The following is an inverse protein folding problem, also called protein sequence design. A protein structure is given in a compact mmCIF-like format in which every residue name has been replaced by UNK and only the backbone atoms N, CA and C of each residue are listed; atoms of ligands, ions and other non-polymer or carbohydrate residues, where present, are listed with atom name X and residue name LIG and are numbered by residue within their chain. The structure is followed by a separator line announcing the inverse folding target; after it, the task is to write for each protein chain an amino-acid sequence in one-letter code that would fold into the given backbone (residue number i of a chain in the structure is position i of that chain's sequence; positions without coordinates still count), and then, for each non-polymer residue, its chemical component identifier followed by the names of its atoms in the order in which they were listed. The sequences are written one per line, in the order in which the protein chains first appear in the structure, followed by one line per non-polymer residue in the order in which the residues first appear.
data_IF_918473885935
#
_entry.id   IF_918473885935
#
_cell.length_a   1.000
_cell.length_b   1.000
_cell.length_c   1.000
_cell.angle_alpha   90.00
_cell.angle_beta   90.00
_cell.angle_gamma   90.00
#
_symmetry.space_group_name_H-M   'P 1'
#
loop_
_entity.id
_entity.type
_entity.pdbx_description
1 polymer ?
#
# COMPACT_ATOMS: atom_id res chain seq x y z
N UNK A 1 -27.94 -18.11 23.16
CA UNK A 1 -26.40 -18.76 23.45
C UNK A 1 -25.89 -19.48 22.37
N UNK A 2 -24.94 -18.96 21.59
CA UNK A 2 -24.65 -19.67 21.09
C UNK A 2 -24.03 -18.01 19.93
N UNK A 3 -22.48 -17.79 20.18
CA UNK A 3 -21.33 -17.66 18.65
C UNK A 3 -21.24 -19.10 18.13
N UNK A 4 -21.68 -19.29 17.18
CA UNK A 4 -20.66 -20.30 16.35
C UNK A 4 -19.45 -19.38 15.86
N UNK A 5 -18.41 -19.96 16.49
CA UNK A 5 -17.31 -19.83 16.09
C UNK A 5 -17.01 -19.44 14.06
N UNK A 6 -17.75 -19.95 13.84
CA UNK A 6 -17.86 -20.08 11.82
C UNK A 6 -18.38 -19.73 11.57
N UNK A 7 -19.00 -18.86 12.06
CA UNK A 7 -20.27 -17.49 11.41
C UNK A 7 -20.16 -16.29 12.39
N UNK A 8 -19.65 -14.96 11.72
CA UNK A 8 -19.49 -14.18 12.48
C UNK A 8 -20.53 -13.33 12.51
N UNK A 9 -20.11 -12.19 13.06
CA UNK A 9 -20.89 -11.29 13.98
C UNK A 9 -22.10 -10.32 13.39
N UNK A 10 -23.08 -11.40 12.75
CA UNK A 10 -23.66 -10.94 11.95
C UNK A 10 -25.50 -10.40 12.49
N UNK A 11 -24.95 -10.50 13.93
CA UNK A 11 -26.52 -10.57 14.69
C UNK A 11 -27.39 -8.86 15.46
N UNK A 12 -26.52 -8.06 14.61
CA UNK A 12 -27.06 -6.89 14.59
C UNK A 12 -26.93 -5.62 13.41
N UNK A 13 -28.07 -5.53 12.70
CA UNK A 13 -27.72 -4.63 11.63
C UNK A 13 -27.54 -3.51 11.88
N UNK A 14 -26.74 -2.63 11.26
CA UNK A 14 -26.01 -1.16 11.30
C UNK A 14 -27.42 -0.58 11.48
N UNK A 15 -27.21 0.65 12.62
CA UNK A 15 -27.94 1.62 12.66
C UNK A 15 -27.62 2.54 11.02
N UNK A 16 -28.80 2.68 10.59
CA UNK A 16 -29.12 3.73 9.81
C UNK A 16 -28.14 5.14 9.81
N UNK A 17 -26.91 5.39 8.98
CA UNK A 17 -26.54 7.07 9.47
C UNK A 17 -26.67 7.45 8.23
N UNK A 18 -26.53 9.07 8.32
CA UNK A 18 -26.70 10.17 7.26
C UNK A 18 -25.05 9.84 6.60
N UNK A 19 -24.43 9.57 5.42
CA UNK A 19 -23.95 9.62 4.86
C UNK A 19 -23.17 11.50 5.20
N UNK A 20 -21.72 11.67 5.44
CA UNK A 20 -20.59 12.79 5.51
C UNK A 20 -21.08 13.58 4.25
N UNK A 21 -21.51 14.95 4.18
CA UNK A 21 -21.80 15.94 2.76
C UNK A 21 -20.43 15.60 2.15
N UNK A 22 -20.71 16.03 0.96
CA UNK A 22 -19.37 15.50 0.24
C UNK A 22 -18.39 16.90 0.16
N UNK A 23 -17.49 17.07 0.30
CA UNK A 23 -16.52 18.26 0.54
C UNK A 23 -16.35 19.08 -1.13
N UNK A 24 -16.82 18.45 -2.31
CA UNK A 24 -16.35 18.70 -3.24
C UNK A 24 -15.52 18.43 -4.13
N UNK A 25 -15.40 18.30 -5.46
CA UNK A 25 -14.36 17.98 -5.65
C UNK A 25 -12.91 18.44 -5.57
N UNK A 26 -12.90 19.81 -5.64
CA UNK A 26 -11.78 20.99 -5.49
C UNK A 26 -10.78 19.79 -4.21
N UNK A 27 -11.94 19.97 -3.29
CA UNK A 27 -11.19 19.84 -1.73
C UNK A 27 -10.74 17.96 -1.52
N UNK A 28 -11.00 17.38 -2.78
CA UNK A 28 -10.79 15.92 -2.89
C UNK A 28 -9.40 15.97 -3.66
N UNK A 29 -9.20 16.55 -4.39
CA UNK A 29 -7.98 16.33 -5.32
C UNK A 29 -6.86 16.48 -4.23
N UNK A 30 -6.45 16.89 -3.38
CA UNK A 30 -5.38 17.17 -2.28
C UNK A 30 -5.20 15.52 -1.62
N UNK A 31 -5.76 14.99 -1.12
CA UNK A 31 -6.01 13.33 -0.15
C UNK A 31 -6.21 12.44 -1.74
N UNK A 32 -6.67 12.96 -2.38
CA UNK A 32 -6.17 11.94 -4.08
C UNK A 32 -5.19 11.74 -4.28
N UNK A 33 -4.17 12.85 -4.52
CA UNK A 33 -3.42 12.52 -5.35
C UNK A 33 -2.21 11.99 -4.31
N UNK A 34 -2.12 12.11 -2.45
CA UNK A 34 -1.70 11.40 -1.87
C UNK A 34 -1.81 10.08 -1.60
N UNK A 35 -3.18 9.69 -1.65
CA UNK A 35 -3.94 8.40 -2.02
C UNK A 35 -3.10 7.01 -2.98
N UNK A 36 -2.95 8.22 -4.43
CA UNK A 36 -2.70 7.64 -5.42
C UNK A 36 -1.05 7.84 -5.22
N UNK A 37 -0.02 8.45 -4.53
CA UNK A 37 1.44 8.67 -4.72
C UNK A 37 1.66 7.38 -3.55
N UNK A 38 1.02 7.30 -2.39
CA UNK A 38 0.94 5.72 -1.57
C UNK A 38 0.74 4.64 -2.24
N UNK A 39 -0.31 5.00 -3.58
CA UNK A 39 -0.84 3.25 -3.63
C UNK A 39 0.29 2.83 -4.64
N UNK A 40 1.19 3.86 -5.18
CA UNK A 40 2.22 3.54 -6.07
C UNK A 40 3.40 2.59 -5.25
N UNK A 41 3.69 1.24 -5.68
CA UNK A 41 4.66 0.34 -5.24
C UNK A 41 6.06 0.42 -5.44
N UNK A 42 6.87 -0.06 -4.93
CA UNK A 42 8.24 -0.25 -6.05
C UNK A 42 7.88 -1.37 -6.92
N UNK A 43 6.75 -2.22 -6.98
CA UNK A 43 6.51 -3.67 -7.95
C UNK A 43 6.04 -2.73 -9.19
N UNK A 44 5.75 -1.44 -9.03
CA UNK A 44 5.50 -0.95 -10.61
C UNK A 44 6.72 -0.10 -11.50
N UNK A 45 7.78 0.48 -10.12
CA UNK A 45 8.98 1.01 -10.61
C UNK A 45 9.92 0.20 -11.15
N UNK A 46 10.05 -1.00 -11.04
CA UNK A 46 11.22 -2.50 -10.64
C UNK A 46 10.72 -3.71 -11.70
N UNK A 47 9.57 -4.15 -10.95
CA UNK A 47 9.34 -5.42 -11.20
C UNK A 47 8.28 -4.95 -13.04
N UNK A 48 7.47 -4.03 -13.32
CA UNK A 48 6.62 -3.77 -14.25
C UNK A 48 8.46 -3.43 -15.50
N UNK A 49 9.00 -2.68 -15.30
CA UNK A 49 10.06 -2.12 -16.28
C UNK A 49 10.65 -3.35 -16.92
N UNK A 50 11.34 -4.38 -15.84
CA UNK A 50 12.06 -5.82 -15.91
C UNK A 50 11.34 -6.68 -16.58
N UNK A 51 10.23 -7.00 -16.58
CA UNK A 51 9.13 -7.57 -17.23
C UNK A 51 8.89 -7.20 -18.40
N UNK A 52 8.82 -5.75 -18.69
CA UNK A 52 8.67 -5.92 -20.18
C UNK A 52 10.34 -5.52 -20.98
N UNK A 53 11.16 -5.19 -20.35
CA UNK A 53 12.80 -5.06 -20.65
C UNK A 53 12.87 -6.49 -21.47
N UNK A 54 12.76 -7.76 -20.68
CA UNK A 54 12.90 -9.01 -20.34
C UNK A 54 11.78 -9.93 -21.43
N UNK A 55 10.38 -9.69 -21.27
CA UNK A 55 9.69 -10.43 -21.76
C UNK A 55 9.09 -9.46 -22.89
N UNK A 56 9.31 -8.15 -23.12
CA UNK A 56 8.87 -7.44 -24.10
C UNK A 56 7.48 -6.70 -24.17
N UNK A 57 6.62 -6.01 -24.91
CA UNK A 57 5.98 -5.18 -24.41
C UNK A 57 4.72 -5.99 -24.30
N UNK A 58 4.31 -7.01 -24.51
CA UNK A 58 3.03 -7.90 -24.10
C UNK A 58 2.64 -7.33 -22.88
N UNK A 59 3.60 -7.65 -22.26
CA UNK A 59 3.54 -7.54 -20.84
C UNK A 59 2.78 -5.78 -20.35
N UNK A 60 3.20 -5.43 -20.83
CA UNK A 60 2.96 -3.50 -20.58
C UNK A 60 1.26 -3.40 -21.15
N UNK A 61 0.36 -4.74 -21.41
CA UNK A 61 -1.21 -4.25 -21.81
C UNK A 61 -1.85 -4.68 -20.66
N UNK A 62 -1.07 -6.25 -20.06
CA UNK A 62 -1.81 -6.60 -18.39
C UNK A 62 -1.90 -5.29 -17.48
N UNK A 63 -0.46 -4.30 -17.55
CA UNK A 63 -0.77 -3.67 -16.26
C UNK A 63 -2.18 -2.61 -16.43
N UNK A 64 -2.74 -2.03 -17.46
CA UNK A 64 -4.06 -1.65 -18.03
C UNK A 64 -4.98 -2.14 -16.97
N UNK A 65 -5.16 -3.87 -17.62
CA UNK A 65 -6.23 -4.74 -16.75
C UNK A 65 -6.27 -4.66 -14.98
N UNK A 66 -4.98 -5.21 -14.87
CA UNK A 66 -4.71 -5.21 -13.11
C UNK A 66 -4.99 -3.69 -12.39
N UNK A 67 -4.73 -2.57 -12.95
CA UNK A 67 -4.76 -1.87 -12.59
C UNK A 67 -6.18 -1.26 -12.60
N UNK A 68 -6.86 -1.66 -13.47
CA UNK A 68 -8.49 -1.39 -13.87
C UNK A 68 -9.02 -2.38 -12.39
N UNK A 69 -8.64 -3.65 -12.23
CA UNK A 69 -8.89 -4.26 -11.41
C UNK A 69 -9.20 -3.74 -9.45
N UNK A 70 -8.04 -3.25 -9.31
CA UNK A 70 -8.05 -2.21 -8.04
C UNK A 70 -8.58 -0.90 -7.68
N UNK A 71 -9.08 -0.63 -8.80
CA UNK A 71 -10.07 0.68 -8.80
C UNK A 71 -11.66 0.36 -8.35
N UNK A 72 -12.17 -1.09 -8.65
CA UNK A 72 -13.38 -2.22 -8.16
C UNK A 72 -13.62 -2.40 -6.36
N UNK A 73 -11.92 -2.55 -6.49
CA UNK A 73 -11.45 -3.23 -5.10
C UNK A 73 -11.94 -2.36 -4.09
N UNK A 74 -11.24 -0.80 -4.28
CA UNK A 74 -10.59 0.18 -3.06
C UNK A 74 -12.42 0.65 -3.38
N UNK A 75 -13.34 0.78 -4.25
CA UNK A 75 -14.48 1.44 -4.64
C UNK A 75 -15.44 0.39 -3.70
N UNK A 76 -15.27 -0.52 -3.50
CA UNK A 76 -16.30 -1.72 -2.25
C UNK A 76 -15.11 -1.77 -1.41
N UNK A 77 -14.22 -1.23 -0.97
CA UNK A 77 -13.92 -0.81 0.46
C UNK A 77 -14.01 0.35 1.16
N UNK A 78 -14.01 1.49 -0.14
CA UNK A 78 -14.69 2.30 0.66
C UNK A 78 -16.48 2.33 0.92
N UNK A 79 -17.16 2.22 -0.24
CA UNK A 79 -18.26 1.79 0.14
C UNK A 79 -18.82 1.31 1.48
N UNK A 80 -17.78 0.29 1.76
CA UNK A 80 -17.89 -0.44 2.67
C UNK A 80 -17.62 0.29 4.09
N UNK A 81 -16.90 1.20 4.07
CA UNK A 81 -16.70 1.73 5.31
C UNK A 81 -17.41 2.70 5.56
N UNK A 82 -18.11 3.75 4.26
CA UNK A 82 -19.08 4.80 4.41
C UNK A 82 -20.21 4.47 4.84
N UNK A 83 -20.52 2.90 4.43
CA UNK A 83 -21.94 2.08 4.98
C UNK A 83 -21.93 1.97 6.39
N UNK A 84 -20.74 1.37 6.54
CA UNK A 84 -20.50 0.84 8.05
C UNK A 84 -20.00 1.55 9.16
N UNK A 85 -18.90 2.20 8.60
CA UNK A 85 -18.30 3.16 10.02
C UNK A 85 -17.01 2.59 10.20
N UNK A 86 -16.96 1.12 9.84
CA UNK A 86 -15.37 0.15 10.00
C UNK A 86 -14.99 0.03 8.49
N UNK A 87 -13.51 -0.32 9.36
CA UNK A 87 -12.06 -0.46 8.60
C UNK A 87 -12.66 -1.78 8.04
N UNK A 88 -12.04 -2.15 6.34
CA UNK A 88 -12.22 -3.40 5.52
C UNK A 88 -12.05 -4.99 6.45
N UNK A 89 -10.86 -4.39 7.81
CA UNK A 89 -9.98 -6.01 8.50
C UNK A 89 -11.50 -6.25 9.55
N UNK A 90 -12.29 -5.44 10.00
CA UNK A 90 -13.32 -5.40 11.05
C UNK A 90 -14.63 -6.05 9.86
N UNK A 91 -14.50 -5.53 8.91
CA UNK A 91 -15.43 -6.29 8.19
C UNK A 91 -15.13 -7.98 7.71
N UNK A 92 -13.85 -8.22 7.52
CA UNK A 92 -13.41 -9.45 7.13
C UNK A 92 -13.26 -10.47 8.68
N UNK A 93 -13.70 -9.91 9.78
CA UNK A 93 -13.45 -10.63 11.27
C UNK A 93 -15.03 -10.72 11.19
N UNK A 94 -15.73 -10.18 10.73
CA UNK A 94 -17.45 -10.24 10.77
C UNK A 94 -17.59 -11.63 9.64
N UNK A 95 -17.10 -11.77 8.58
CA UNK A 95 -17.35 -12.92 7.95
C UNK A 95 -16.59 -14.13 8.58
N UNK A 96 -15.45 -13.94 9.29
CA UNK A 96 -15.16 -15.24 10.03
C UNK A 96 -13.62 -14.76 10.64
N UNK A 97 -13.56 -14.83 11.90
CA UNK A 97 -12.44 -14.08 12.67
C UNK A 97 -10.63 -14.63 11.98
N UNK A 98 -10.60 -16.32 11.47
CA UNK A 98 -9.55 -16.75 11.09
C UNK A 98 -9.28 -16.03 9.92
N UNK A 99 -10.44 -15.59 9.16
CA UNK A 99 -10.28 -14.74 7.87
C UNK A 99 -9.64 -13.31 7.83
N UNK A 100 -10.44 -13.03 8.87
CA UNK A 100 -9.96 -11.58 9.35
C UNK A 100 -8.36 -11.63 9.72
N UNK A 101 -8.09 -12.32 10.73
CA UNK A 101 -6.63 -12.22 10.98
C UNK A 101 -5.65 -12.33 9.99
N UNK A 102 -6.04 -13.36 9.36
CA UNK A 102 -5.20 -14.43 8.14
C UNK A 102 -5.52 -12.99 6.82
N UNK A 103 -5.88 -12.17 6.29
CA UNK A 103 -6.24 -11.23 5.23
C UNK A 103 -5.19 -9.83 6.62
N UNK A 104 -5.42 -9.55 7.27
CA UNK A 104 -4.72 -8.81 8.22
C UNK A 104 -2.84 -9.12 8.47
N UNK A 105 -2.63 -10.37 8.63
CA UNK A 105 -1.42 -10.88 8.53
C UNK A 105 -1.13 -10.46 7.45
N UNK A 106 -1.77 -11.17 5.93
CA UNK A 106 -0.87 -10.93 4.60
C UNK A 106 -0.62 -9.59 4.87
N UNK A 107 -1.65 -8.55 4.49
CA UNK A 107 -1.41 -7.31 4.37
C UNK A 107 -0.66 -6.52 4.94
N UNK A 108 0.07 -7.01 6.37
CA UNK A 108 1.00 -6.87 6.84
C UNK A 108 2.60 -7.47 6.19
N UNK A 109 2.42 -8.43 5.73
CA UNK A 109 4.08 -9.11 4.99
C UNK A 109 4.26 -8.60 3.61
N UNK A 110 2.72 -8.05 3.09
CA UNK A 110 3.59 -7.17 1.77
C UNK A 110 3.91 -6.15 2.58
N UNK A 111 3.19 -5.24 3.61
CA UNK A 111 3.95 -4.13 3.29
C UNK A 111 5.21 -3.89 4.39
N UNK A 112 5.71 -5.06 4.67
CA UNK A 112 7.12 -5.04 5.83
C UNK A 112 8.29 -5.22 4.44
N UNK A 113 7.86 -5.01 2.95
CA UNK A 113 8.95 -4.96 1.79
C UNK A 113 9.92 -3.49 2.00
N UNK A 114 9.41 -2.74 3.27
CA UNK A 114 10.34 -1.46 3.28
C UNK A 114 11.55 -1.46 3.00
N UNK A 115 12.63 -2.45 3.33
CA UNK A 115 13.71 -2.83 3.33
C UNK A 115 14.13 -3.11 1.43
N UNK A 116 13.84 -3.75 1.21
CA UNK A 116 13.27 -4.01 -0.27
C UNK A 116 13.64 -2.47 -1.09
N UNK A 117 11.97 -1.59 -0.73
CA UNK A 117 12.05 -0.53 -1.21
C UNK A 117 13.15 0.72 -1.29
N UNK A 118 14.29 0.52 -0.14
CA UNK A 118 14.74 1.34 -0.10
C UNK A 118 16.34 0.83 -0.93
N UNK A 119 16.57 -0.69 -0.52
CA UNK A 119 17.61 -1.03 -1.29
C UNK A 119 17.43 -0.58 -2.60
N UNK A 120 16.20 -0.60 -3.29
CA UNK A 120 15.96 -0.74 -4.89
C UNK A 120 16.27 0.74 -5.48
N UNK A 121 16.04 1.84 -4.65
CA UNK A 121 16.06 3.37 -4.52
C UNK A 121 17.58 3.71 -4.36
N UNK A 122 17.78 3.11 -3.52
CA UNK A 122 19.58 2.86 -3.08
C UNK A 122 20.55 2.35 -4.49
N UNK A 123 19.79 1.19 -4.77
CA UNK A 123 20.46 0.63 -6.14
C UNK A 123 20.88 1.67 -7.21
N UNK A 124 19.67 2.21 -7.51
CA UNK A 124 19.46 2.87 -8.54
C UNK A 124 20.42 4.50 -8.58
N UNK A 125 20.48 4.75 -7.10
CA UNK A 125 21.17 6.37 -6.55
C UNK A 125 22.59 5.83 -7.19
N UNK A 126 22.97 4.68 -6.94
CA UNK A 126 24.69 4.18 -6.75
C UNK A 126 24.86 4.28 -8.45
N UNK A 127 23.75 3.62 -8.65
CA UNK A 127 24.31 3.78 -10.36
C UNK A 127 24.19 4.76 -10.68
N UNK A 128 23.67 6.28 -10.46
CA UNK A 128 23.24 7.81 -10.97
C UNK A 128 24.37 8.31 -10.53
N UNK A 129 25.16 8.13 -9.44
CA UNK A 129 26.21 8.64 -8.71
C UNK A 129 27.78 8.14 -8.33
N UNK A 130 27.38 7.08 -9.04
CA UNK A 130 29.08 5.81 -9.05
C UNK A 130 29.52 6.44 -7.39
N UNK A 131 29.07 6.37 -6.34
CA UNK A 131 29.58 7.12 -4.99
C UNK A 131 28.79 6.02 -4.26
N UNK A 132 29.93 5.91 -3.03
CA UNK A 132 31.59 6.10 -3.38
C UNK A 132 32.24 5.59 -4.08
N UNK A 133 33.12 6.47 -4.51
CA UNK A 133 33.93 5.92 -6.25
C UNK A 133 34.98 5.19 -5.33
N UNK A 134 35.04 4.07 -6.11
CA UNK A 134 35.80 3.03 -6.00
C UNK A 134 35.56 1.57 -5.22
N UNK A 135 35.01 1.93 -4.49
CA UNK A 135 33.65 0.78 -3.46
C UNK A 135 32.73 -0.20 -4.83
N UNK A 136 32.99 -1.68 -4.47
CA UNK A 136 31.69 -2.47 -5.18
C UNK A 136 30.31 -1.82 -5.30
N UNK A 137 29.66 -2.59 -6.20
CA UNK A 137 28.42 -1.88 -6.44
C UNK A 137 27.72 -2.17 -5.34
N UNK A 138 27.68 -3.52 -4.34
CA UNK A 138 27.07 -3.81 -3.16
C UNK A 138 26.96 -2.68 -2.37
N UNK A 139 28.65 -2.27 -1.80
CA UNK A 139 28.75 -1.59 -1.33
C UNK A 139 28.44 -0.03 -1.71
N UNK A 140 28.41 0.39 -2.75
CA UNK A 140 27.78 1.87 -3.00
C UNK A 140 26.57 1.81 -3.12
N UNK A 141 25.47 0.53 -3.19
CA UNK A 141 23.84 -0.04 -3.05
C UNK A 141 23.85 0.18 -1.52
N UNK A 142 24.82 -0.36 -0.95
CA UNK A 142 24.29 -0.07 0.82
C UNK A 142 24.84 1.26 1.39
N UNK A 143 25.79 1.86 0.99
CA UNK A 143 25.59 3.37 1.34
C UNK A 143 24.94 4.23 1.29
N UNK A 144 23.87 4.04 -0.18
CA UNK A 144 22.72 4.74 -0.12
C UNK A 144 22.00 4.26 0.42
N UNK A 145 21.25 2.91 0.65
CA UNK A 145 20.72 2.51 1.46
C UNK A 145 20.61 3.37 2.90
N UNK A 146 21.50 3.12 3.96
CA UNK A 146 21.90 3.30 4.89
C UNK A 146 21.44 4.95 5.07
N UNK A 147 21.79 5.84 4.34
CA UNK A 147 21.93 7.46 3.95
C UNK A 147 19.85 7.53 3.67
N UNK A 148 19.44 7.06 2.81
CA UNK A 148 17.96 6.53 2.54
C UNK A 148 17.47 6.27 4.34
N UNK A 149 17.77 5.03 4.62
CA UNK A 149 16.55 4.76 6.00
C UNK A 149 17.00 5.62 6.67
N UNK A 150 18.48 6.70 7.43
CA UNK A 150 18.55 7.69 8.23
C UNK A 150 17.70 8.85 8.02
N UNK A 151 17.72 9.27 6.53
CA UNK A 151 16.83 10.39 6.28
C UNK A 151 14.97 10.12 6.32
N UNK A 152 14.68 8.39 6.60
CA UNK A 152 13.57 8.58 6.50
C UNK A 152 13.24 8.37 8.27
N UNK A 153 14.13 7.46 8.64
CA UNK A 153 13.64 7.78 10.22
C UNK A 153 14.17 9.60 10.71
N UNK A 154 14.18 10.22 10.45
CA UNK A 154 14.39 11.89 10.59
C UNK A 154 12.86 12.57 10.08
N UNK A 155 12.37 12.16 9.68
CA UNK A 155 11.51 12.57 8.37
C UNK A 155 10.10 11.64 9.52
N UNK A 156 10.31 10.56 9.68
CA UNK A 156 9.32 9.99 10.76
C UNK A 156 9.44 10.48 12.04
N UNK A 157 10.49 10.99 12.94
CA UNK A 157 10.77 11.83 14.34
C UNK A 157 10.01 12.88 14.05
N UNK A 158 10.45 13.81 13.18
CA UNK A 158 9.95 15.51 12.83
C UNK A 158 8.78 15.80 12.61
N UNK A 159 8.36 14.66 11.91
CA UNK A 159 6.55 14.59 11.19
C UNK A 159 5.86 14.93 12.72
N UNK A 160 4.80 15.78 12.13
CA UNK A 160 3.63 16.22 13.21
C UNK A 160 2.62 15.07 13.48
N UNK A 161 2.74 14.62 14.67
CA UNK A 161 1.92 13.51 14.97
C UNK A 161 0.43 13.92 14.26
N UNK A 162 0.32 13.22 13.34
CA UNK A 162 -1.57 12.94 12.78
C UNK A 162 -2.04 12.16 13.91
N UNK A 163 -2.90 13.37 14.66
CA UNK A 163 -4.08 12.32 15.28
C UNK A 163 -5.47 12.16 14.54
#
# INVERSE_FOLDING_TARGET
MGESLILGRFKKPFDIKDLPKFPGYAAMIGPGIVWAGLSQGSGELIWWPYMIAKYGVFFLSWLIFYASLQYWINLEIARYTMATGEGIFEGFHRVHRIYGWAMFIMSMIVMLWVGGYVASGATALAALTNFPAGWDAAGQTRFWAEIAIIVVWIIFILGPVAY
#
